data_IF_651598623431
#
_entry.id   IF_651598623431
#
_cell.length_a   1.000
_cell.length_b   1.000
_cell.length_c   1.000
_cell.angle_alpha   90.00
_cell.angle_beta   90.00
_cell.angle_gamma   90.00
#
_symmetry.space_group_name_H-M   'P 1'
#
loop_
_entity.id
_entity.type
_entity.pdbx_description
1 polymer ?
#
# COMPACT_ATOMS: atom_id res chain seq x y z
N UNK A 1 -10.28 9.57 -12.37
CA UNK A 1 -11.88 9.43 -12.53
C UNK A 1 -12.59 8.50 -11.36
N UNK A 2 -13.66 8.62 -11.25
CA UNK A 2 -14.89 7.90 -10.16
C UNK A 2 -15.01 6.51 -10.83
N UNK A 3 -14.59 5.50 -10.09
CA UNK A 3 -15.08 4.17 -10.52
C UNK A 3 -16.92 4.36 -10.69
N UNK A 4 -16.87 3.54 -11.08
CA UNK A 4 -18.31 2.64 -11.03
C UNK A 4 -19.16 2.53 -9.88
N UNK A 5 -18.32 2.60 -8.67
CA UNK A 5 -19.48 2.43 -7.22
C UNK A 5 -19.10 3.87 -6.75
N UNK A 6 -18.59 5.35 -7.63
CA UNK A 6 -18.19 6.34 -7.12
C UNK A 6 -17.42 6.89 -5.86
N UNK A 7 -16.09 5.89 -5.82
CA UNK A 7 -15.29 5.70 -5.23
C UNK A 7 -14.01 6.02 -5.90
N UNK A 8 -13.57 6.96 -5.50
CA UNK A 8 -11.93 7.57 -5.34
C UNK A 8 -10.79 6.88 -4.81
N UNK A 9 -9.45 6.25 -5.51
CA UNK A 9 -8.51 6.23 -4.06
C UNK A 9 -7.56 7.51 -4.74
N UNK A 10 -6.42 7.41 -3.59
CA UNK A 10 -5.69 8.38 -3.35
C UNK A 10 -4.47 8.06 -2.59
N UNK A 11 -3.52 7.99 -2.68
CA UNK A 11 -2.33 7.82 -2.33
C UNK A 11 -1.84 8.77 -0.83
N UNK A 12 -1.95 8.57 -0.01
CA UNK A 12 -1.89 9.21 1.31
C UNK A 12 -0.26 9.78 1.99
N UNK A 13 0.58 9.63 0.96
CA UNK A 13 2.23 10.00 1.64
C UNK A 13 2.96 9.20 0.48
N UNK A 14 4.17 9.77 0.87
CA UNK A 14 5.23 9.12 0.38
C UNK A 14 5.75 7.55 1.18
N UNK A 15 6.34 6.82 0.22
CA UNK A 15 7.00 5.69 0.62
C UNK A 15 8.00 5.99 2.21
N UNK A 16 7.13 5.64 3.34
CA UNK A 16 7.33 5.56 4.37
C UNK A 16 8.39 4.26 5.15
N UNK A 17 9.84 4.54 5.65
CA UNK A 17 9.96 3.25 6.35
C UNK A 17 9.61 3.16 7.93
N UNK A 18 8.61 2.24 7.62
CA UNK A 18 8.54 1.57 8.82
C UNK A 18 9.00 1.13 10.14
N UNK A 19 9.00 1.73 11.13
CA UNK A 19 10.33 1.25 12.30
C UNK A 19 10.04 0.16 12.79
N UNK A 20 9.90 -1.08 11.51
CA UNK A 20 10.08 -2.64 12.31
C UNK A 20 11.58 -2.92 12.31
N UNK A 21 12.53 -2.33 12.64
CA UNK A 21 14.30 -2.97 12.00
C UNK A 21 14.25 -3.96 13.21
N UNK A 22 13.88 -5.47 12.35
CA UNK A 22 15.75 -6.15 12.25
C UNK A 22 16.25 -5.95 11.67
N UNK A 23 17.65 -6.16 11.89
CA UNK A 23 19.23 -5.92 12.15
C UNK A 23 19.41 -5.57 10.25
N UNK A 24 18.76 -6.24 9.22
CA UNK A 24 19.14 -6.31 8.44
C UNK A 24 17.63 -6.24 7.53
N UNK A 25 16.12 -5.92 8.35
CA UNK A 25 15.23 -5.74 7.38
C UNK A 25 14.76 -4.18 7.15
N UNK A 26 14.77 -3.98 6.24
CA UNK A 26 13.81 -2.41 6.25
C UNK A 26 11.98 -2.96 5.69
N UNK A 27 11.48 -2.38 6.47
CA UNK A 27 9.95 -2.41 5.94
C UNK A 27 9.64 -0.66 5.57
N UNK A 28 8.59 -0.66 4.62
CA UNK A 28 8.31 0.50 4.32
C UNK A 28 6.93 0.17 3.46
N UNK A 29 5.88 1.57 4.28
CA UNK A 29 4.67 1.56 3.90
C UNK A 29 3.99 2.52 3.20
N UNK A 30 3.26 2.32 2.18
CA UNK A 30 2.36 3.42 1.62
C UNK A 30 1.23 3.01 2.19
N UNK A 31 -0.01 3.99 1.97
CA UNK A 31 -1.24 4.26 2.70
C UNK A 31 -2.13 4.56 1.07
N UNK A 32 -3.02 3.96 0.70
CA UNK A 32 -3.83 4.28 -0.12
C UNK A 32 -5.42 4.30 0.46
N UNK A 33 -5.49 6.00 0.62
CA UNK A 33 -7.00 6.09 1.20
C UNK A 33 -7.95 6.02 0.25
N UNK A 34 -9.49 5.58 0.34
CA UNK A 34 -10.90 5.50 -0.67
C UNK A 34 -11.39 6.56 -0.12
N UNK A 35 -12.18 7.61 -0.86
CA UNK A 35 -12.99 8.03 -0.62
C UNK A 35 -14.97 8.02 -1.70
N UNK A 36 -15.52 8.20 -0.69
CA UNK A 36 -16.42 8.13 -1.62
C UNK A 36 -17.08 9.52 -2.66
N UNK A 37 -18.30 9.50 -3.35
CA UNK A 37 -18.74 10.78 -4.08
C UNK A 37 -18.74 12.02 -3.01
N UNK A 38 -18.91 11.95 -1.75
CA UNK A 38 -18.65 13.41 -1.10
C UNK A 38 -17.57 13.58 -0.42
N UNK A 39 -16.35 13.07 -0.93
CA UNK A 39 -15.43 13.33 -0.53
C UNK A 39 -15.07 12.53 1.17
N UNK A 40 -15.96 12.06 1.45
CA UNK A 40 -16.01 11.43 2.65
C UNK A 40 -14.66 10.03 3.02
N UNK A 41 -14.05 10.06 3.63
CA UNK A 41 -12.85 8.84 3.90
C UNK A 41 -13.86 7.79 4.43
N UNK A 42 -13.87 6.57 3.62
CA UNK A 42 -14.83 4.93 3.44
C UNK A 42 -13.60 3.55 3.89
N UNK A 43 -11.97 4.22 3.66
CA UNK A 43 -11.29 3.20 4.22
C UNK A 43 -9.88 3.20 3.69
N UNK A 44 -8.70 2.70 3.98
CA UNK A 44 -7.51 2.65 3.59
C UNK A 44 -7.01 1.31 3.40
N UNK A 45 -5.97 1.20 2.45
CA UNK A 45 -5.47 -0.13 1.97
C UNK A 45 -3.79 0.14 2.47
N UNK A 46 -2.88 -0.53 3.50
CA UNK A 46 -1.88 -0.17 3.73
C UNK A 46 -1.30 -1.53 2.89
N UNK A 47 -0.26 -0.76 1.93
CA UNK A 47 1.05 -1.72 1.57
C UNK A 47 1.88 -1.39 2.20
N UNK A 48 2.60 -2.97 2.56
CA UNK A 48 3.88 -3.13 3.34
C UNK A 48 5.04 -3.54 2.03
N UNK A 49 6.63 -2.95 2.05
CA UNK A 49 7.56 -3.55 1.55
C UNK A 49 8.48 -4.07 2.42
N UNK A 50 8.50 -5.13 2.37
CA UNK A 50 9.77 -5.54 3.57
C UNK A 50 10.78 -5.95 2.58
N UNK A 51 12.31 -5.08 2.86
CA UNK A 51 13.33 -5.53 1.89
C UNK A 51 14.32 -6.01 2.65
N UNK A 52 14.61 -7.38 2.21
CA UNK A 52 15.39 -8.47 2.85
C UNK A 52 16.98 -8.72 1.94
N UNK A 53 17.88 -8.71 2.75
CA UNK A 53 19.06 -9.17 1.92
C UNK A 53 20.13 -8.21 1.46
N UNK A 54 19.90 -6.96 0.54
CA UNK A 54 20.18 -5.99 0.00
C UNK A 54 21.29 -5.41 0.64
N UNK A 55 22.66 -5.19 0.00
CA UNK A 55 24.10 -4.74 -0.09
C UNK A 55 24.76 -6.09 1.18
N UNK A 56 24.34 -7.18 1.12
CA UNK A 56 24.91 -8.23 1.71
C UNK A 56 25.61 -9.66 0.64
N UNK A 57 26.70 -9.62 -0.02
CA UNK A 57 27.28 -10.57 -0.65
C UNK A 57 26.83 -11.94 -0.37
N UNK A 58 26.35 -12.35 0.31
CA UNK A 58 25.71 -14.06 0.98
C UNK A 58 24.64 -13.69 1.05
N UNK A 59 23.50 -12.97 1.10
CA UNK A 59 22.01 -13.00 0.90
C UNK A 59 21.49 -12.62 -0.17
N UNK A 60 20.24 -13.65 -0.37
CA UNK A 60 19.46 -13.35 -1.23
C UNK A 60 18.47 -12.14 -1.17
N UNK A 61 19.18 -10.94 -2.27
CA UNK A 61 17.95 -9.69 -2.07
C UNK A 61 16.57 -10.10 -2.32
N UNK A 62 15.52 -9.25 -1.93
CA UNK A 62 14.25 -9.97 -1.90
C UNK A 62 13.39 -8.53 -1.15
N UNK A 63 12.55 -8.26 -1.86
CA UNK A 63 10.98 -7.35 -1.13
C UNK A 63 9.96 -7.95 -1.45
N UNK A 64 9.38 -8.14 -0.82
CA UNK A 64 8.24 -9.15 0.10
C UNK A 64 7.06 -7.43 0.04
N UNK A 65 6.20 -8.25 -0.52
CA UNK A 65 4.73 -7.07 -0.66
C UNK A 65 3.43 -7.78 0.04
N UNK A 66 3.10 -7.10 1.29
CA UNK A 66 1.69 -7.13 2.18
C UNK A 66 0.91 -6.24 2.31
N UNK A 67 -0.32 -6.90 1.74
CA UNK A 67 -1.34 -5.79 2.37
C UNK A 67 -2.40 -5.82 3.92
N UNK A 68 -3.15 -4.92 4.53
CA UNK A 68 -3.53 -4.86 5.07
C UNK A 68 -4.53 -3.66 5.12
N UNK A 69 -6.10 -4.23 5.23
CA UNK A 69 -6.88 -3.21 5.26
C UNK A 69 -7.44 -2.66 6.58
N UNK A 70 -7.10 -1.99 7.30
CA UNK A 70 -7.04 -1.48 9.12
C UNK A 70 -9.20 -1.08 9.04
N UNK A 71 -9.43 -0.67 8.11
CA UNK A 71 -11.08 -0.73 8.03
C UNK A 71 -11.52 -0.13 6.33
N UNK A 72 -12.53 -0.95 6.23
CA UNK A 72 -12.61 -0.32 4.78
C UNK A 72 -14.57 0.09 5.13
N UNK A 73 -15.55 0.91 4.50
CA UNK A 73 -16.83 0.95 4.67
C UNK A 73 -17.41 0.96 3.11
N UNK A 74 -18.61 0.60 2.96
CA UNK A 74 -19.97 0.79 1.88
C UNK A 74 -20.91 1.02 2.28
N UNK A 75 -21.33 2.24 1.54
CA UNK A 75 -23.18 2.56 1.74
C UNK A 75 -23.49 2.10 0.51
N UNK A 76 -24.50 0.96 1.68
CA UNK A 76 -25.61 -0.07 1.15
C UNK A 76 -26.80 0.66 0.80
N UNK A 77 -28.26 -0.42 0.63
CA UNK A 77 -29.35 0.31 0.45
C UNK A 77 -30.01 0.68 2.24
N UNK A 78 -29.05 -0.47 2.99
CA UNK A 78 -29.63 -0.42 4.61
C UNK A 78 -28.78 0.71 5.02
N UNK A 79 -27.62 1.24 5.08
CA UNK A 79 -27.03 2.17 5.45
C UNK A 79 -25.46 2.01 5.39
N UNK A 80 -24.41 2.60 5.72
CA UNK A 80 -23.44 2.42 6.20
C UNK A 80 -23.06 1.08 6.67
N UNK A 81 -22.14 0.14 5.92
CA UNK A 81 -21.41 -0.75 6.57
C UNK A 81 -20.26 -1.10 6.87
N UNK A 82 -19.57 -1.50 7.55
CA UNK A 82 -17.98 -2.00 7.46
C UNK A 82 -17.75 -3.39 6.83
N UNK A 83 -17.03 -3.74 5.57
CA UNK A 83 -16.87 -5.05 5.59
C UNK A 83 -15.47 -5.56 6.46
N UNK A 84 -15.86 -6.58 6.56
CA UNK A 84 -14.68 -7.85 6.57
C UNK A 84 -13.30 -7.26 5.98
N UNK A 85 -12.16 -7.81 6.52
CA UNK A 85 -10.85 -7.49 5.41
C UNK A 85 -11.36 -8.34 4.01
N UNK A 86 -11.28 -9.77 4.62
CA UNK A 86 -11.75 -10.22 2.75
C UNK A 86 -12.50 -9.76 2.40
N UNK A 87 -13.43 -9.34 2.67
CA UNK A 87 -14.69 -8.60 1.64
C UNK A 87 -13.90 -7.42 1.11
N UNK A 88 -13.44 -6.55 2.32
CA UNK A 88 -12.70 -5.21 1.54
C UNK A 88 -11.68 -5.77 0.30
N UNK A 89 -10.91 -6.54 0.47
CA UNK A 89 -9.50 -7.13 -0.33
C UNK A 89 -10.22 -7.43 -1.42
N UNK A 90 -11.74 -8.07 -1.39
CA UNK A 90 -11.87 -8.52 -2.38
C UNK A 90 -12.48 -7.89 -3.32
N UNK A 91 -13.32 -6.63 -2.79
CA UNK A 91 -13.62 -5.29 -3.29
C UNK A 91 -12.38 -4.79 -3.90
N UNK A 92 -11.75 -3.97 -3.04
CA UNK A 92 -10.48 -3.51 -3.48
C UNK A 92 -9.99 -3.62 -4.84
N UNK A 93 -9.37 -5.29 -4.78
CA UNK A 93 -8.83 -5.49 -5.82
C UNK A 93 -9.62 -6.01 -7.14
N UNK A 94 -10.71 -6.15 -7.19
CA UNK A 94 -11.92 -5.96 -8.13
C UNK A 94 -11.87 -4.77 -8.72
N UNK A 95 -12.05 -3.84 -8.14
CA UNK A 95 -12.46 -2.50 -8.40
C UNK A 95 -11.14 -1.31 -8.92
N UNK A 96 -10.22 -1.55 -8.37
CA UNK A 96 -8.75 -0.40 -7.93
C UNK A 96 -7.98 -1.41 -8.65
N UNK A 97 -7.72 -2.75 -8.85
CA UNK A 97 -6.40 -3.04 -9.02
C UNK A 97 -5.55 -3.01 -9.81
N UNK A 98 -5.58 -2.36 -10.75
CA UNK A 98 -4.82 -1.27 -11.76
C UNK A 98 -4.11 -0.16 -11.00
N UNK A 99 -4.90 0.66 -10.48
CA UNK A 99 -4.38 1.54 -9.57
C UNK A 99 -3.73 1.56 -8.06
N UNK A 100 -3.75 0.22 -8.08
CA UNK A 100 -3.34 -0.51 -6.67
C UNK A 100 -1.65 -0.59 -7.28
N UNK A 101 -1.73 -1.55 -8.60
CA UNK A 101 -0.79 -2.51 -9.01
C UNK A 101 0.62 -0.71 -9.96
N UNK A 102 0.01 0.03 -10.07
CA UNK A 102 0.76 1.43 -10.73
C UNK A 102 1.17 2.05 -8.92
N UNK A 103 0.90 2.38 -8.35
CA UNK A 103 1.25 2.21 -6.63
C UNK A 103 1.97 1.53 -6.27
N UNK A 104 2.46 -0.25 -6.69
CA UNK A 104 3.31 -0.63 -6.04
C UNK A 104 4.47 -0.86 -6.98
N UNK A 105 4.39 -0.87 -8.53
CA UNK A 105 4.92 -0.66 -9.61
C UNK A 105 5.97 0.76 -9.07
N UNK A 106 5.49 2.12 -8.96
CA UNK A 106 6.48 3.15 -8.29
C UNK A 106 7.33 2.94 -7.07
N UNK A 107 6.48 2.45 -6.25
CA UNK A 107 6.91 2.24 -4.71
C UNK A 107 8.37 1.32 -5.14
N UNK A 108 8.04 -0.14 -5.87
CA UNK A 108 9.28 -0.95 -6.10
C UNK A 108 10.56 -0.78 -6.80
N UNK A 109 10.05 0.58 -7.97
CA UNK A 109 11.18 1.65 -8.26
C UNK A 109 11.73 2.58 -7.43
N UNK A 110 11.41 2.98 -6.91
CA UNK A 110 11.93 3.53 -6.04
C UNK A 110 12.85 3.29 -4.78
N UNK A 111 12.48 1.62 -4.42
CA UNK A 111 12.92 0.78 -3.62
C UNK A 111 14.37 0.67 -4.32
N UNK A 112 14.24 -0.12 -5.56
CA UNK A 112 14.85 -0.95 -6.29
C UNK A 112 16.44 0.14 -6.98
N UNK A 113 15.91 1.36 -7.09
CA UNK A 113 16.98 2.61 -7.25
C UNK A 113 17.74 2.75 -5.56
N UNK A 114 17.18 2.99 -4.88
CA UNK A 114 17.65 3.63 -3.16
C UNK A 114 18.48 2.52 -3.23
N UNK A 115 18.20 1.24 -3.17
CA UNK A 115 19.43 0.06 -2.83
C UNK A 115 19.94 -0.29 -3.96
N UNK A 116 19.91 -0.44 -4.91
CA UNK A 116 20.94 -0.60 -5.90
C UNK A 116 22.21 0.53 -6.49
N UNK A 117 21.71 1.67 -6.19
CA UNK A 117 22.63 2.97 -6.29
C UNK A 117 23.02 3.26 -4.81
N UNK A 118 22.83 2.30 -3.88
CA UNK A 118 23.91 2.87 -2.11
C UNK A 118 23.52 3.75 -1.57
N UNK A 119 22.59 4.49 -2.18
CA UNK A 119 22.17 5.90 -1.59
C UNK A 119 21.76 5.87 -0.33
N UNK A 120 22.37 6.00 0.60
CA UNK A 120 22.13 6.18 2.31
C UNK A 120 21.19 7.32 2.19
N UNK A 121 20.04 7.01 2.87
CA UNK A 121 19.19 8.32 3.39
C UNK A 121 20.44 8.69 4.25
N UNK A 122 20.34 10.14 3.78
CA UNK A 122 20.82 11.24 4.54
C UNK A 122 19.32 11.74 5.11
N UNK A 123 19.20 11.59 6.22
CA UNK A 123 18.03 12.22 7.38
C UNK A 123 17.41 13.82 7.02
#
# INVERSE_FOLDING_TARGET
MLSASGIKPFVTGELAKAAIEADHNHTHRITISFKDREDEHIGDLDIYFVVKGFGREDANEEIDVHFSIPFFSSFGPDGERFLEEAEAMQFIFIHFATEVQDVIDDALDALYEQYEKGSSFTE
#
